data_IF_586200953279
#
_entry.id   IF_586200953279
#
_cell.length_a   1.000
_cell.length_b   1.000
_cell.length_c   1.000
_cell.angle_alpha   90.00
_cell.angle_beta   90.00
_cell.angle_gamma   90.00
#
_symmetry.space_group_name_H-M   'P 1'
#
loop_
_entity.id
_entity.type
_entity.pdbx_description
1 polymer ?
#
# COMPACT_ATOMS: atom_id res chain seq x y z
N UNK A 1 9.51 -39.99 51.00
CA UNK A 1 8.08 -40.06 49.91
C UNK A 1 7.22 -38.85 50.39
N UNK A 2 7.19 -37.58 50.16
CA UNK A 2 6.27 -36.58 50.17
C UNK A 2 6.73 -35.26 49.14
N UNK A 3 5.76 -35.80 47.86
CA UNK A 3 6.27 -34.09 46.66
C UNK A 3 5.24 -33.37 47.29
N UNK A 4 5.43 -31.92 46.86
CA UNK A 4 4.83 -31.35 47.10
C UNK A 4 4.79 -30.15 45.94
N UNK A 5 3.78 -29.66 44.92
CA UNK A 5 3.73 -29.17 43.99
C UNK A 5 3.66 -28.10 44.06
N UNK A 6 4.33 -27.03 42.38
CA UNK A 6 4.21 -26.14 42.39
C UNK A 6 2.51 -25.61 42.06
N UNK A 7 2.34 -23.95 42.64
CA UNK A 7 1.18 -23.89 42.28
C UNK A 7 1.30 -22.46 42.25
N UNK A 8 1.47 -21.53 41.36
CA UNK A 8 1.15 -20.08 41.31
C UNK A 8 1.84 -19.68 39.75
N UNK A 9 1.29 -19.80 38.12
CA UNK A 9 1.12 -19.07 37.63
C UNK A 9 0.42 -19.38 36.37
N UNK A 10 -1.26 -18.64 36.76
CA UNK A 10 -2.40 -18.48 36.67
C UNK A 10 -2.73 -16.92 37.04
N UNK A 11 -2.21 -15.73 36.44
CA UNK A 11 -2.91 -14.77 36.78
C UNK A 11 -1.66 -13.69 35.55
N UNK A 12 -1.83 -14.19 33.99
CA UNK A 12 -1.09 -13.53 33.56
C UNK A 12 -1.99 -13.71 31.96
N UNK A 13 -3.15 -14.63 31.64
CA UNK A 13 -3.70 -14.70 30.84
C UNK A 13 -4.81 -13.85 30.82
N UNK A 14 -5.47 -13.29 31.81
CA UNK A 14 -7.12 -12.32 31.55
C UNK A 14 -6.72 -10.89 31.00
N UNK A 15 -5.36 -10.55 31.11
CA UNK A 15 -4.81 -9.30 30.84
C UNK A 15 -4.84 -8.89 29.40
N UNK A 16 -4.08 -9.93 28.79
CA UNK A 16 -4.15 -10.11 27.09
C UNK A 16 -5.26 -10.14 26.37
N UNK A 17 -6.45 -11.06 26.80
CA UNK A 17 -7.91 -11.19 26.60
C UNK A 17 -8.42 -10.12 26.15
N UNK A 18 -8.24 -8.88 27.24
CA UNK A 18 -8.87 -7.54 27.31
C UNK A 18 -8.25 -6.78 26.57
N UNK A 19 -6.95 -6.35 26.17
CA UNK A 19 -6.64 -5.52 25.39
C UNK A 19 -6.71 -6.01 23.71
N UNK A 20 -7.10 -7.39 22.96
CA UNK A 20 -7.48 -7.81 21.91
C UNK A 20 -9.02 -7.04 21.56
N UNK A 21 -10.09 -7.49 22.83
CA UNK A 21 -11.50 -6.88 22.83
C UNK A 21 -11.97 -5.46 22.06
N UNK A 22 -10.29 -4.78 23.05
CA UNK A 22 -10.61 -3.32 23.37
C UNK A 22 -9.78 -2.74 21.68
N UNK A 23 -9.11 -3.48 21.51
CA UNK A 23 -8.81 -2.83 19.77
C UNK A 23 -9.78 -3.37 18.79
N UNK A 24 -10.22 -4.59 18.77
CA UNK A 24 -11.43 -4.45 17.85
C UNK A 24 -12.37 -3.72 17.97
N UNK A 25 -12.96 -3.37 19.36
CA UNK A 25 -13.96 -2.06 19.37
C UNK A 25 -13.55 -1.09 18.93
N UNK A 26 -12.24 -0.79 19.14
CA UNK A 26 -11.79 0.08 18.70
C UNK A 26 -11.82 0.86 17.38
N UNK A 27 -11.55 -0.83 16.42
CA UNK A 27 -11.45 -0.47 15.18
C UNK A 27 -13.01 -0.26 14.37
N UNK A 28 -13.82 -1.11 15.02
CA UNK A 28 -15.41 -0.88 14.15
C UNK A 28 -15.83 0.43 15.19
N UNK A 29 -15.78 0.81 15.68
CA UNK A 29 -15.88 2.13 16.39
C UNK A 29 -15.46 3.35 15.10
N UNK A 30 -13.74 3.56 14.63
CA UNK A 30 -13.46 3.82 14.25
C UNK A 30 -13.51 3.78 12.07
N UNK A 31 -14.22 2.71 12.25
CA UNK A 31 -14.80 2.32 10.75
C UNK A 31 -16.34 2.79 10.84
N UNK A 32 -17.22 2.95 11.90
CA UNK A 32 -18.61 3.14 11.63
C UNK A 32 -18.15 4.98 11.53
N UNK A 33 -17.46 5.40 12.85
CA UNK A 33 -16.85 7.35 12.53
C UNK A 33 -16.91 7.25 10.79
N UNK A 34 -15.70 6.93 10.59
CA UNK A 34 -15.06 7.18 9.20
C UNK A 34 -16.24 7.01 8.18
N UNK A 35 -17.37 6.01 8.37
CA UNK A 35 -18.57 5.65 7.35
C UNK A 35 -19.52 7.06 7.72
N UNK A 36 -19.84 7.42 8.69
CA UNK A 36 -20.49 8.83 8.71
C UNK A 36 -19.94 10.09 8.68
N UNK A 37 -18.49 9.96 8.42
CA UNK A 37 -18.07 11.29 8.05
C UNK A 37 -18.88 11.79 6.32
N UNK A 38 -18.92 10.96 5.17
CA UNK A 38 -19.29 10.31 4.06
C UNK A 38 -20.53 10.83 4.27
N UNK A 39 -21.81 10.79 4.85
CA UNK A 39 -23.22 11.28 5.11
C UNK A 39 -23.36 12.47 4.01
N UNK A 40 -24.03 12.29 3.17
CA UNK A 40 -24.66 13.11 1.91
C UNK A 40 -23.50 13.75 0.55
N UNK A 41 -22.65 12.28 0.71
CA UNK A 41 -22.12 12.20 -0.53
C UNK A 41 -22.89 11.74 -1.41
N UNK A 42 -22.71 12.45 -3.04
CA UNK A 42 -23.65 12.06 -4.13
C UNK A 42 -23.52 10.34 -4.45
N UNK A 43 -24.75 10.25 -4.92
CA UNK A 43 -24.42 9.02 -5.07
C UNK A 43 -24.01 9.12 -7.18
N UNK A 44 -22.92 8.17 -7.34
CA UNK A 44 -22.21 8.42 -8.91
C UNK A 44 -21.95 7.12 -9.32
N UNK A 45 -22.76 6.20 -10.42
CA UNK A 45 -22.24 4.83 -11.02
C UNK A 45 -20.90 4.94 -11.44
N UNK A 46 -20.31 4.15 -10.33
CA UNK A 46 -18.67 3.64 -10.86
C UNK A 46 -18.29 4.81 -10.10
N UNK A 47 -18.61 5.71 -8.81
CA UNK A 47 -17.96 6.52 -8.16
C UNK A 47 -17.11 5.61 -7.08
N UNK A 48 -15.57 6.44 -6.82
CA UNK A 48 -15.11 5.77 -5.88
C UNK A 48 -14.37 6.51 -4.74
N UNK A 49 -14.60 7.99 -4.91
CA UNK A 49 -14.26 9.18 -3.92
C UNK A 49 -15.25 10.12 -3.79
N UNK A 50 -14.71 11.12 -2.60
CA UNK A 50 -15.75 12.10 -2.01
C UNK A 50 -16.70 13.07 -2.55
N UNK A 51 -16.25 13.38 -3.98
CA UNK A 51 -17.19 14.07 -4.86
C UNK A 51 -18.45 13.15 -5.49
N UNK A 52 -17.95 11.85 -5.15
CA UNK A 52 -19.23 10.71 -5.68
C UNK A 52 -19.00 9.17 -5.22
N UNK A 53 -20.17 8.72 -5.20
CA UNK A 53 -20.06 7.00 -4.59
C UNK A 53 -20.94 6.28 -5.49
N UNK A 54 -20.46 5.04 -5.69
CA UNK A 54 -21.76 3.87 -5.70
C UNK A 54 -21.72 2.91 -4.38
N UNK A 55 -22.36 2.27 -4.47
CA UNK A 55 -22.59 1.52 -3.29
C UNK A 55 -20.95 0.82 -2.99
N UNK A 56 -20.39 -0.19 -3.68
CA UNK A 56 -19.40 -0.80 -3.48
C UNK A 56 -18.22 -0.11 -3.22
N UNK A 57 -18.17 1.27 -4.10
CA UNK A 57 -16.97 2.06 -4.27
C UNK A 57 -17.28 2.72 -2.65
N UNK A 58 -18.08 3.04 -2.40
CA UNK A 58 -18.00 4.06 -0.97
C UNK A 58 -17.89 2.82 0.49
N UNK A 59 -18.14 1.69 0.10
CA UNK A 59 -17.74 0.62 1.22
C UNK A 59 -16.00 0.05 0.76
N UNK A 60 -15.25 0.25 -0.29
CA UNK A 60 -14.33 0.09 -0.63
C UNK A 60 -13.65 1.18 0.25
N UNK A 61 -13.78 2.67 -0.53
CA UNK A 61 -13.54 3.51 0.23
C UNK A 61 -13.67 3.66 1.62
N UNK A 62 -14.39 3.49 2.60
CA UNK A 62 -14.14 3.34 3.81
C UNK A 62 -13.56 2.28 4.97
N UNK A 63 -13.18 1.40 3.84
CA UNK A 63 -12.72 -0.14 4.42
C UNK A 63 -10.83 0.52 4.06
N UNK A 64 -10.54 1.16 2.65
CA UNK A 64 -9.60 1.76 2.48
C UNK A 64 -9.12 2.43 3.83
N UNK A 65 -9.46 3.51 4.47
CA UNK A 65 -9.23 4.20 5.64
C UNK A 65 -8.98 3.54 7.01
N UNK A 66 -9.00 2.32 6.81
CA UNK A 66 -8.70 1.14 7.67
C UNK A 66 -7.69 0.20 6.75
N UNK A 67 -7.07 0.60 6.19
CA UNK A 67 -6.18 -0.79 5.56
C UNK A 67 -6.22 -1.89 5.30
N UNK A 68 -7.79 -1.98 4.68
CA UNK A 68 -8.86 -3.20 4.55
C UNK A 68 -9.16 -2.94 3.28
N UNK A 69 -8.42 -3.77 2.23
CA UNK A 69 -8.31 -3.79 0.65
C UNK A 69 -9.57 -4.86 0.14
N UNK A 70 -10.57 -4.20 -0.14
CA UNK A 70 -12.00 -5.05 -0.32
C UNK A 70 -12.12 -5.00 -2.28
N UNK A 71 -12.70 -6.22 -2.78
CA UNK A 71 -13.01 -6.32 -4.22
C UNK A 71 -14.12 -4.82 -4.46
N UNK A 72 -13.75 -3.90 -5.61
CA UNK A 72 -14.23 -3.08 -6.25
C UNK A 72 -15.66 -3.37 -6.57
N UNK A 73 -16.26 -4.48 -6.41
CA UNK A 73 -17.85 -4.72 -7.31
C UNK A 73 -18.67 -5.24 -5.95
N UNK A 74 -20.05 -5.02 -6.05
CA UNK A 74 -20.72 -5.68 -4.64
C UNK A 74 -21.09 -7.07 -4.59
N UNK A 75 -20.52 -7.85 -5.98
CA UNK A 75 -20.58 -9.17 -6.66
C UNK A 75 -19.26 -9.85 -5.74
N UNK A 76 -17.96 -9.02 -5.84
CA UNK A 76 -16.60 -9.45 -5.18
C UNK A 76 -16.64 -9.65 -3.94
N UNK A 77 -17.20 -8.24 -3.04
CA UNK A 77 -17.73 -7.87 -1.58
C UNK A 77 -18.92 -9.14 -1.17
N UNK A 78 -19.37 -9.74 -1.97
CA UNK A 78 -20.22 -11.42 -1.78
C UNK A 78 -18.97 -12.63 -1.53
N UNK A 79 -18.70 -12.43 -2.25
CA UNK A 79 -17.56 -13.15 -2.33
C UNK A 79 -16.32 -13.74 -1.06
N UNK A 80 -15.88 -12.09 -0.71
CA UNK A 80 -14.73 -12.14 0.40
C UNK A 80 -15.63 -12.20 1.61
N UNK A 81 -14.63 -12.58 2.60
CA UNK A 81 -15.21 -12.52 4.06
C UNK A 81 -15.97 -13.98 4.86
N UNK A 82 -16.56 -14.02 5.76
CA UNK A 82 -16.74 -14.74 6.55
C UNK A 82 -18.47 -14.79 6.77
N UNK A 83 -19.61 -15.93 6.28
CA UNK A 83 -20.56 -15.78 6.02
C UNK A 83 -21.60 -15.43 7.28
N UNK A 84 -22.18 -13.95 7.51
CA UNK A 84 -22.95 -13.73 8.94
C UNK A 84 -24.15 -13.98 8.97
N UNK A 85 -24.92 -14.54 9.81
CA UNK A 85 -26.16 -14.46 9.65
C UNK A 85 -26.82 -13.67 10.49
N UNK A 86 -28.15 -13.15 10.14
CA UNK A 86 -29.14 -11.98 10.55
C UNK A 86 -29.26 -11.48 12.28
N UNK A 87 -29.08 -12.63 12.78
CA UNK A 87 -28.86 -12.51 14.23
C UNK A 87 -27.49 -12.15 14.90
N UNK A 88 -26.58 -13.01 13.94
CA UNK A 88 -25.06 -12.76 14.60
C UNK A 88 -24.39 -11.02 13.96
N UNK A 89 -25.24 -10.20 13.26
CA UNK A 89 -24.75 -9.11 12.71
C UNK A 89 -24.19 -8.25 13.83
N UNK A 90 -22.82 -8.10 13.91
CA UNK A 90 -22.33 -7.35 14.48
C UNK A 90 -21.65 -5.78 13.60
N UNK A 91 -21.51 -4.22 14.29
CA UNK A 91 -20.98 -3.54 13.73
C UNK A 91 -19.98 -3.66 12.97
N UNK A 92 -19.58 -2.84 11.55
CA UNK A 92 -18.81 -3.34 10.61
C UNK A 92 -19.11 -4.49 9.80
N UNK A 93 -20.12 -5.61 9.76
CA UNK A 93 -20.55 -6.12 8.74
C UNK A 93 -21.04 -5.35 7.46
N UNK A 94 -20.60 -6.27 6.73
CA UNK A 94 -21.28 -5.85 5.09
C UNK A 94 -22.61 -6.60 4.67
N UNK A 95 -23.51 -5.67 4.66
CA UNK A 95 -24.98 -6.10 4.60
C UNK A 95 -25.44 -6.34 3.11
N UNK A 96 -25.84 -6.77 2.51
CA UNK A 96 -26.17 -7.31 1.11
C UNK A 96 -27.85 -6.98 0.96
N UNK A 97 -27.96 -6.58 -0.45
CA UNK A 97 -29.26 -6.87 -0.76
C UNK A 97 -29.56 -7.41 -2.11
N UNK A 98 -31.04 -7.65 -2.41
CA UNK A 98 -31.26 -7.57 -3.65
C UNK A 98 -32.89 -6.55 -3.94
N UNK A 99 -31.70 -5.61 -4.94
CA UNK A 99 -32.89 -4.45 -5.30
C UNK A 99 -33.16 -4.29 -6.53
N UNK A 100 -32.25 -4.90 -7.74
CA UNK A 100 -32.64 -5.24 -8.99
C UNK A 100 -33.23 -6.47 -9.28
N UNK A 101 -33.70 -7.68 -8.37
CA UNK A 101 -34.63 -8.26 -8.91
C UNK A 101 -34.09 -9.90 -8.95
N UNK A 102 -32.89 -10.09 -9.47
CA UNK A 102 -31.73 -11.35 -9.21
C UNK A 102 -30.51 -10.68 -8.28
N UNK A 103 -29.77 -11.42 -8.36
CA UNK A 103 -28.57 -11.82 -7.15
C UNK A 103 -28.22 -10.51 -6.38
N UNK A 104 -27.11 -10.40 -6.19
CA UNK A 104 -26.42 -9.28 -5.28
C UNK A 104 -26.64 -8.04 -6.25
N UNK A 105 -26.93 -6.78 -5.54
CA UNK A 105 -27.09 -5.83 -6.58
C UNK A 105 -26.98 -4.24 -5.62
N UNK A 106 -27.25 -4.70 -4.59
CA UNK A 106 -26.95 -3.23 -3.21
C UNK A 106 -26.00 -4.08 -2.01
N UNK A 107 -25.25 -2.96 -1.31
CA UNK A 107 -24.67 -3.43 -0.27
C UNK A 107 -24.16 -2.13 0.62
N UNK A 108 -24.42 -2.27 2.06
CA UNK A 108 -23.38 -1.29 3.42
C UNK A 108 -23.10 -1.74 3.94
N UNK A 109 -22.65 -1.02 5.06
CA UNK A 109 -22.01 -1.47 6.62
C UNK A 109 -22.98 -1.29 7.59
N UNK A 110 -23.36 -2.49 8.26
CA UNK A 110 -24.03 -2.46 9.53
C UNK A 110 -23.29 -1.48 10.51
N UNK A 111 -24.15 -0.90 11.38
CA UNK A 111 -23.73 0.55 11.99
C UNK A 111 -23.94 0.17 13.45
N UNK A 112 -25.03 -0.79 13.71
CA UNK A 112 -25.77 -1.43 14.97
C UNK A 112 -27.15 -1.01 15.12
N UNK A 113 -27.99 -1.82 16.21
CA UNK A 113 -29.14 -1.40 16.31
C UNK A 113 -30.23 -1.72 14.91
N UNK A 114 -29.79 -2.38 14.09
CA UNK A 114 -30.56 -2.83 12.91
C UNK A 114 -30.63 -2.13 11.63
N UNK A 115 -29.54 -1.01 11.97
CA UNK A 115 -29.33 0.08 10.81
C UNK A 115 -27.95 -0.27 10.41
N UNK A 116 -27.89 0.36 9.21
CA UNK A 116 -27.11 0.26 7.87
C UNK A 116 -26.60 1.59 7.69
N UNK A 117 -25.29 2.15 6.94
CA UNK A 117 -24.80 2.93 5.90
C UNK A 117 -24.51 2.96 4.79
N UNK A 118 -25.31 3.41 3.64
CA UNK A 118 -24.81 3.13 2.26
C UNK A 118 -25.18 4.14 1.29
N UNK A 119 -24.56 4.11 0.09
CA UNK A 119 -25.00 5.15 -1.19
C UNK A 119 -25.85 4.95 -1.91
N UNK A 120 -26.95 5.87 -1.28
CA UNK A 120 -28.40 6.14 -2.24
C UNK A 120 -28.30 6.58 -3.63
N UNK A 121 -29.33 6.13 -4.46
CA UNK A 121 -29.58 6.80 -5.67
C UNK A 121 -30.32 7.74 -6.04
N UNK A 122 -30.41 8.12 -4.72
CA UNK A 122 -31.93 9.34 -4.67
C UNK A 122 -30.93 10.35 -3.49
N UNK A 123 -30.83 10.00 -2.55
CA UNK A 123 -30.24 10.53 -1.36
C UNK A 123 -28.91 10.97 -1.18
N UNK A 124 -27.97 10.24 -1.91
CA UNK A 124 -25.68 10.02 -1.41
C UNK A 124 -25.83 9.02 -0.33
N UNK A 125 -24.92 9.24 0.35
CA UNK A 125 -24.67 8.41 1.25
C UNK A 125 -25.74 8.51 2.75
N UNK A 126 -26.42 7.24 3.17
CA UNK A 126 -27.21 7.82 4.02
C UNK A 126 -27.52 6.43 5.12
N UNK A 127 -28.33 6.39 5.83
CA UNK A 127 -28.71 5.61 6.74
C UNK A 127 -29.87 4.84 6.49
N UNK A 128 -29.94 3.47 6.70
CA UNK A 128 -31.79 3.13 6.83
C UNK A 128 -31.61 1.77 8.04
N UNK A 129 -33.07 1.86 8.35
CA UNK A 129 -32.69 0.68 8.70
C UNK A 129 -33.43 -1.24 8.32
N UNK A 130 -32.56 -2.11 8.46
CA UNK A 130 -32.64 -3.12 7.78
C UNK A 130 -34.26 -4.05 8.34
N UNK A 131 -34.99 -3.26 8.88
CA UNK A 131 -35.88 -3.91 9.25
C UNK A 131 -37.11 -2.98 8.48
N UNK A 132 -37.00 -1.99 7.58
CA UNK A 132 -38.07 -1.38 7.43
C UNK A 132 -38.69 -2.40 5.95
N UNK A 133 -40.45 -1.66 5.43
CA UNK A 133 -40.45 -2.55 4.32
C UNK A 133 -40.07 -2.64 3.08
N UNK A 134 -38.97 -1.59 2.88
CA UNK A 134 -38.46 -1.71 1.81
C UNK A 134 -37.49 -2.51 1.82
N UNK A 135 -36.48 -2.32 3.24
CA UNK A 135 -34.92 -3.04 3.46
C UNK A 135 -35.15 -4.99 3.44
N UNK A 136 -36.14 -5.07 4.25
CA UNK A 136 -36.20 -6.32 5.32
C UNK A 136 -36.82 -7.57 3.88
N UNK A 137 -37.11 -7.16 2.87
CA UNK A 137 -37.46 -8.37 1.90
C UNK A 137 -36.72 -8.44 1.07
N UNK A 138 -35.80 -7.65 0.88
CA UNK A 138 -34.36 -7.10 0.20
C UNK A 138 -33.04 -8.41 0.58
N UNK A 139 -32.87 -8.30 2.01
CA UNK A 139 -31.57 -8.46 2.71
C UNK A 139 -31.63 -9.92 2.15
N UNK A 140 -30.06 -10.15 1.51
CA UNK A 140 -29.96 -11.35 1.03
C UNK A 140 -28.63 -12.46 1.94
N UNK A 141 -28.13 -11.68 2.98
CA UNK A 141 -26.45 -11.64 3.56
C UNK A 141 -25.97 -11.08 4.31
N UNK A 142 -24.75 -11.20 5.33
CA UNK A 142 -23.81 -10.55 5.40
C UNK A 142 -22.51 -11.06 5.08
N UNK A 143 -21.47 -10.53 5.15
CA UNK A 143 -20.21 -11.25 5.07
C UNK A 143 -19.02 -9.82 6.15
N UNK A 144 -18.60 -10.58 7.06
CA UNK A 144 -18.07 -9.85 7.98
C UNK A 144 -15.99 -10.36 7.33
N UNK A 145 -15.63 -9.49 6.86
CA UNK A 145 -14.18 -8.81 6.07
C UNK A 145 -13.66 -8.45 7.23
N UNK A 146 -13.60 -7.84 8.71
CA UNK A 146 -12.89 -7.86 9.55
C UNK A 146 -12.50 -9.54 10.06
N UNK A 147 -10.82 -9.28 10.52
CA UNK A 147 -9.88 -10.48 11.05
C UNK A 147 -11.12 -11.40 12.18
N UNK A 148 -10.81 -12.47 11.93
CA UNK A 148 -11.44 -13.61 12.44
C UNK A 148 -10.57 -14.33 13.98
N UNK A 149 -11.25 -14.49 15.08
CA UNK A 149 -10.30 -14.27 15.87
C UNK A 149 -8.94 -15.71 15.76
N UNK A 150 -8.64 -16.20 15.12
CA UNK A 150 -7.59 -16.95 15.00
C UNK A 150 -6.68 -16.06 14.06
N UNK A 151 -7.29 -15.10 13.15
CA UNK A 151 -5.97 -14.14 12.24
C UNK A 151 -5.77 -13.44 13.61
N UNK A 152 -6.35 -12.72 14.63
CA UNK A 152 -6.10 -11.97 15.57
C UNK A 152 -4.64 -12.25 16.41
N UNK A 153 -4.72 -13.69 16.81
CA UNK A 153 -3.59 -14.66 17.77
C UNK A 153 -2.24 -14.58 16.62
N UNK A 154 -2.95 -14.50 15.32
CA UNK A 154 -0.76 -14.73 14.36
C UNK A 154 -1.01 -13.41 14.42
N UNK A 155 -2.33 -12.22 14.11
CA UNK A 155 -1.79 -10.96 14.04
C UNK A 155 -1.09 -10.12 14.63
N UNK A 156 -1.78 -10.56 16.11
CA UNK A 156 -1.18 -10.20 17.68
C UNK A 156 0.43 -10.93 17.81
N UNK A 157 0.59 -12.17 17.57
CA UNK A 157 1.97 -13.16 17.27
C UNK A 157 2.94 -11.95 16.49
N UNK A 158 2.48 -11.76 15.57
CA UNK A 158 3.35 -11.05 14.24
C UNK A 158 3.54 -9.60 14.42
N UNK A 159 2.78 -9.32 14.98
CA UNK A 159 2.95 -7.49 15.61
C UNK A 159 3.70 -7.48 17.32
N UNK A 160 3.71 -9.04 17.75
CA UNK A 160 4.82 -8.84 18.70
C UNK A 160 5.98 -9.65 18.55
N UNK A 161 6.12 -9.98 17.59
CA UNK A 161 7.74 -10.82 16.64
C UNK A 161 8.70 -9.80 16.88
N UNK A 162 9.59 -10.34 17.57
CA UNK A 162 10.94 -9.47 17.09
C UNK A 162 11.08 -9.82 15.72
N UNK A 163 11.82 -8.18 14.98
CA UNK A 163 12.18 -8.38 13.63
C UNK A 163 13.65 -8.66 13.79
N UNK A 164 13.89 -9.30 12.75
CA UNK A 164 15.37 -9.81 12.76
C UNK A 164 16.01 -8.94 11.81
N UNK A 165 17.60 -8.62 12.18
CA UNK A 165 18.05 -7.42 11.07
C UNK A 165 17.67 -7.35 9.64
N UNK A 166 17.19 -6.47 9.06
CA UNK A 166 16.92 -5.90 8.07
C UNK A 166 15.38 -6.36 7.53
N UNK A 167 14.61 -6.95 8.47
CA UNK A 167 12.86 -6.83 8.35
C UNK A 167 12.28 -5.77 8.77
N UNK A 168 10.80 -5.47 8.59
CA UNK A 168 10.16 -4.09 8.70
C UNK A 168 8.51 -4.49 8.92
N UNK A 169 8.02 -4.02 9.47
CA UNK A 169 6.46 -4.46 9.87
C UNK A 169 5.81 -4.30 8.27
N UNK A 170 5.97 -3.11 8.09
CA UNK A 170 5.18 -3.07 6.80
C UNK A 170 5.90 -3.70 5.56
N UNK A 171 6.83 -5.12 5.64
CA UNK A 171 7.27 -5.63 4.89
C UNK A 171 6.71 -7.01 5.17
N UNK A 172 5.87 -7.42 5.25
CA UNK A 172 5.28 -8.98 5.44
C UNK A 172 6.02 -10.02 4.45
N UNK A 173 6.58 -11.01 5.43
CA UNK A 173 7.16 -11.82 4.88
C UNK A 173 6.66 -12.50 3.30
N UNK A 174 5.32 -12.46 3.07
CA UNK A 174 4.19 -12.83 1.81
C UNK A 174 3.91 -11.62 1.04
N UNK A 175 5.04 -10.43 1.33
CA UNK A 175 5.02 -9.29 0.44
C UNK A 175 5.78 -9.65 -0.43
N UNK A 176 5.76 -8.92 -1.76
CA UNK A 176 6.42 -9.37 -3.05
C UNK A 176 7.24 -8.78 -3.26
N UNK A 177 7.93 -7.99 -2.19
CA UNK A 177 9.61 -6.85 -2.25
C UNK A 177 9.71 -7.77 -1.08
N UNK A 178 9.71 -8.87 -0.39
CA UNK A 178 10.02 -9.01 1.08
C UNK A 178 11.27 -9.61 0.98
N UNK A 179 11.98 -10.23 0.29
CA UNK A 179 13.20 -11.36 -0.11
C UNK A 179 14.14 -10.13 -0.50
N UNK A 180 13.44 -9.06 -1.74
CA UNK A 180 14.61 -7.99 -2.17
C UNK A 180 14.84 -7.15 -0.75
N UNK A 181 13.83 -6.70 -0.37
CA UNK A 181 13.93 -5.46 0.83
C UNK A 181 14.82 -6.19 1.58
N UNK A 182 14.97 -8.03 2.22
CA UNK A 182 15.51 -8.06 3.64
C UNK A 182 17.18 -8.04 2.96
N UNK A 183 17.47 -8.98 1.50
CA UNK A 183 18.53 -9.06 1.56
C UNK A 183 19.24 -7.66 1.42
N UNK A 184 19.14 -6.38 0.47
CA UNK A 184 19.20 -5.03 0.46
C UNK A 184 19.46 -4.24 1.66
N UNK A 185 18.50 -4.44 2.84
CA UNK A 185 18.86 -3.91 3.87
C UNK A 185 19.60 -5.04 4.92
N UNK A 186 20.05 -6.14 4.46
CA UNK A 186 21.15 -6.82 5.01
C UNK A 186 22.35 -6.32 4.72
N UNK A 187 22.62 -5.92 3.06
CA UNK A 187 23.94 -5.49 2.32
C UNK A 187 24.10 -3.80 3.02
N UNK A 188 23.58 -3.22 3.87
CA UNK A 188 23.40 -1.94 4.44
C UNK A 188 23.18 -1.12 3.02
N UNK A 189 22.45 -1.50 1.79
CA UNK A 189 21.93 -0.73 0.65
C UNK A 189 21.13 0.56 1.10
N UNK A 190 20.00 -0.54 1.54
CA UNK A 190 18.39 -0.10 1.71
C UNK A 190 18.16 -0.01 3.34
N UNK A 191 17.62 1.50 3.66
CA UNK A 191 16.75 1.26 5.62
C UNK A 191 15.91 1.53 5.07
N UNK A 192 14.74 1.83 6.29
CA UNK A 192 13.68 1.50 6.40
C UNK A 192 13.52 3.56 6.45
N UNK A 193 12.54 4.23 6.91
CA UNK A 193 12.20 4.84 6.75
C UNK A 193 11.97 5.37 8.07
N UNK A 194 12.07 4.68 9.68
CA UNK A 194 11.89 5.07 11.11
C UNK A 194 10.71 3.78 11.39
N UNK A 195 10.95 3.85 12.95
CA UNK A 195 9.83 3.15 13.93
C UNK A 195 9.57 1.45 13.43
N UNK A 196 10.71 0.66 12.39
CA UNK A 196 10.91 -0.17 12.27
C UNK A 196 9.72 -0.35 11.26
N UNK A 197 9.68 0.93 10.05
CA UNK A 197 8.87 0.84 9.17
C UNK A 197 9.87 1.04 7.44
N UNK A 198 9.50 0.09 6.55
CA UNK A 198 10.26 0.18 5.51
C UNK A 198 9.92 1.63 4.27
N UNK A 199 8.59 1.43 4.41
CA UNK A 199 7.39 2.78 3.60
C UNK A 199 7.58 2.21 2.40
N UNK A 200 6.69 0.98 1.86
CA UNK A 200 6.80 0.29 1.01
C UNK A 200 5.97 0.90 -0.28
N UNK A 201 4.88 1.59 0.03
CA UNK A 201 4.17 1.95 -1.02
C UNK A 201 4.08 4.19 -1.24
N UNK A 202 5.58 4.33 -0.67
CA UNK A 202 5.96 5.88 -0.92
C UNK A 202 6.33 5.74 -1.79
N UNK A 203 6.36 7.03 -2.82
CA UNK A 203 6.50 7.04 -3.89
C UNK A 203 7.67 7.60 -3.28
N UNK A 204 8.90 8.02 -4.05
CA UNK A 204 10.72 8.35 -3.68
C UNK A 204 10.73 9.53 -4.45
N UNK A 205 11.43 10.28 -3.98
CA UNK A 205 12.64 11.44 -4.00
C UNK A 205 13.38 11.23 -4.92
N UNK A 206 14.03 12.59 -5.58
CA UNK A 206 14.74 11.99 -5.98
C UNK A 206 16.03 12.52 -5.64
N UNK A 207 16.44 13.01 -4.30
CA UNK A 207 17.43 12.94 -3.12
C UNK A 207 17.54 11.41 -2.67
N UNK A 208 16.36 11.08 -2.49
CA UNK A 208 16.27 9.35 -1.91
C UNK A 208 16.93 8.21 -3.36
N UNK A 209 16.49 8.34 -4.60
CA UNK A 209 16.73 7.51 -5.27
C UNK A 209 18.34 7.62 -5.75
N UNK A 210 19.38 8.92 -5.73
CA UNK A 210 20.00 9.09 -5.95
C UNK A 210 20.87 8.77 -4.47
N UNK A 211 20.79 9.07 -3.76
CA UNK A 211 20.93 8.48 -2.69
C UNK A 211 21.62 6.82 -2.56
N UNK A 212 20.19 6.15 -2.56
CA UNK A 212 20.37 4.65 -2.95
C UNK A 212 21.14 4.28 -4.06
N UNK A 213 21.26 5.06 -5.40
CA UNK A 213 21.99 4.48 -6.04
C UNK A 213 23.77 4.76 -6.01
N UNK A 214 23.89 5.56 -5.25
CA UNK A 214 25.12 6.00 -4.39
C UNK A 214 25.59 4.47 -3.34
N UNK A 215 25.01 4.24 -2.67
CA UNK A 215 25.10 3.08 -1.49
C UNK A 215 25.16 1.75 -2.50
N UNK A 216 24.41 1.24 -3.62
CA UNK A 216 24.62 0.51 -4.52
C UNK A 216 25.75 0.19 -5.52
N UNK A 217 26.58 1.72 -5.36
CA UNK A 217 27.66 1.58 -6.05
C UNK A 217 29.29 1.78 -5.37
N UNK A 218 28.57 1.70 -4.35
CA UNK A 218 29.99 1.97 -3.06
C UNK A 218 30.32 3.04 -3.01
N UNK A 219 29.98 3.91 -3.64
CA UNK A 219 30.59 5.39 -3.60
C UNK A 219 30.79 5.77 -2.35
N UNK A 220 31.68 6.59 -2.09
CA UNK A 220 32.27 7.29 -1.19
C UNK A 220 31.59 8.69 -1.18
N UNK A 221 30.85 9.26 -0.46
CA UNK A 221 30.46 10.71 -0.51
C UNK A 221 31.18 11.85 0.56
N UNK A 222 31.79 11.48 1.06
CA UNK A 222 33.18 12.07 1.96
C UNK A 222 33.25 13.44 1.00
N UNK A 223 33.22 14.39 1.54
CA UNK A 223 34.37 15.89 0.92
C UNK A 223 33.97 16.09 -0.56
N UNK A 224 32.40 15.89 -0.62
CA UNK A 224 32.35 16.08 -1.96
C UNK A 224 31.02 17.22 -1.66
N UNK A 225 30.84 18.32 -2.78
CA UNK A 225 30.00 19.17 -2.57
C UNK A 225 29.43 18.99 -4.32
N UNK A 226 28.41 19.53 -4.47
CA UNK A 226 27.24 19.58 -5.61
C UNK A 226 27.20 20.56 -6.05
N UNK A 227 27.03 20.71 -7.55
CA UNK A 227 26.57 22.59 -7.60
C UNK A 227 25.40 22.65 -8.01
N UNK A 228 24.50 21.90 -7.62
CA UNK A 228 23.37 22.07 -7.45
C UNK A 228 23.14 23.23 -6.79
N UNK A 229 22.31 24.23 -6.07
CA UNK A 229 22.29 25.36 -5.66
C UNK A 229 21.16 24.95 -4.40
N UNK A 230 19.96 24.01 -4.62
CA UNK A 230 19.14 23.42 -4.07
C UNK A 230 19.53 22.27 -2.67
N UNK A 231 20.25 21.83 -2.71
CA UNK A 231 21.15 20.53 -1.98
C UNK A 231 21.58 21.39 -1.26
N UNK A 232 22.33 22.40 -1.05
CA UNK A 232 23.09 23.14 0.31
C UNK A 232 22.12 22.54 1.64
N UNK A 233 22.76 22.17 3.05
CA UNK A 233 22.19 21.72 3.58
C UNK A 233 21.00 21.20 3.71
N UNK A 234 20.72 19.95 2.57
CA UNK A 234 20.08 19.07 3.02
C UNK A 234 20.77 17.93 3.30
N UNK A 235 19.99 17.38 3.76
CA UNK A 235 20.14 15.39 4.74
C UNK A 235 21.27 14.89 3.43
N UNK A 236 20.93 15.05 2.33
CA UNK A 236 21.51 13.85 0.99
C UNK A 236 22.46 14.63 -0.08
N UNK A 237 22.70 15.93 0.98
CA UNK A 237 23.73 16.43 -0.10
C UNK A 237 24.55 16.35 -0.44
N UNK A 238 25.52 15.48 0.31
CA UNK A 238 27.33 15.06 0.09
C UNK A 238 26.64 13.17 -1.07
N UNK A 239 25.48 12.76 -0.77
CA UNK A 239 25.58 11.90 -1.55
C UNK A 239 24.71 12.06 -3.09
N UNK A 240 23.85 13.23 -3.08
CA UNK A 240 23.84 14.18 -4.18
C UNK A 240 25.01 14.64 -4.96
N UNK A 241 25.99 15.04 -4.11
CA UNK A 241 27.36 15.18 -4.72
C UNK A 241 28.47 14.54 -5.43
N UNK A 242 28.20 13.10 -4.78
CA UNK A 242 29.11 11.64 -5.23
C UNK A 242 27.86 11.23 -6.43
N UNK A 243 26.73 11.36 -6.70
CA UNK A 243 25.68 11.13 -7.73
C UNK A 243 25.68 11.77 -8.73
N UNK A 244 26.03 13.13 -8.36
CA UNK A 244 26.53 14.08 -9.92
C UNK A 244 28.15 13.87 -10.11
N UNK A 245 29.20 13.91 -9.75
CA UNK A 245 30.54 13.45 -10.19
C UNK A 245 30.27 11.74 -10.61
N UNK A 246 29.88 10.99 -10.05
CA UNK A 246 30.10 10.12 -10.76
C UNK A 246 28.97 9.99 -12.36
N UNK A 247 28.37 10.95 -12.45
CA UNK A 247 27.77 10.83 -13.85
C UNK A 247 26.71 10.47 -13.80
N UNK A 248 25.95 10.27 -12.51
CA UNK A 248 24.83 9.55 -12.59
C UNK A 248 23.59 10.18 -12.87
N UNK A 249 23.52 11.80 -12.93
CA UNK A 249 22.79 12.98 -12.68
C UNK A 249 22.68 13.83 -14.24
N UNK A 250 24.03 13.21 -15.11
CA UNK A 250 24.14 14.58 -15.82
C UNK A 250 22.93 14.37 -16.61
N UNK A 251 21.86 14.01 -17.16
CA UNK A 251 20.16 14.20 -18.09
C UNK A 251 19.91 15.56 -16.89
N UNK A 252 20.16 15.88 -15.76
CA UNK A 252 19.34 17.03 -15.23
C UNK A 252 20.25 17.92 -16.02
N UNK A 253 19.44 19.11 -16.09
CA UNK A 253 19.93 19.99 -17.11
C UNK A 253 19.76 21.48 -15.94
N UNK A 254 20.50 22.52 -15.70
CA UNK A 254 20.04 23.85 -14.80
C UNK A 254 20.94 23.35 -13.60
N UNK A 255 20.71 24.76 -12.50
CA UNK A 255 21.12 24.85 -11.38
C UNK A 255 20.47 24.31 -10.33
N UNK A 256 19.33 23.45 -10.23
CA UNK A 256 18.57 23.04 -9.10
C UNK A 256 18.69 21.31 -9.11
N UNK A 257 18.54 20.75 -8.25
CA UNK A 257 18.21 19.07 -8.35
C UNK A 257 16.69 19.56 -7.78
N UNK A 258 16.09 20.10 -6.96
CA UNK A 258 14.64 19.82 -6.33
C UNK A 258 14.66 18.33 -5.70
N UNK A 259 15.30 18.43 -4.32
CA UNK A 259 15.28 17.34 -4.30
C UNK A 259 14.48 16.28 -3.36
N UNK A 260 13.40 17.09 -3.34
CA UNK A 260 11.83 16.62 -2.68
C UNK A 260 10.85 16.10 -3.45
N UNK A 261 11.34 16.15 -5.00
CA UNK A 261 10.66 15.86 -5.90
C UNK A 261 10.16 14.69 -6.32
N UNK A 262 9.02 13.72 -6.14
CA UNK A 262 9.07 12.82 -6.22
C UNK A 262 9.37 12.21 -8.30
N UNK A 263 10.22 11.21 -8.18
CA UNK A 263 10.98 10.83 -9.23
C UNK A 263 10.02 9.78 -10.24
N UNK A 264 9.38 10.04 -11.59
CA UNK A 264 9.08 9.41 -12.40
C UNK A 264 10.06 8.09 -12.84
N UNK A 265 9.06 6.90 -13.57
CA UNK A 265 9.71 6.34 -13.77
C UNK A 265 10.38 5.84 -14.72
N UNK A 266 10.15 6.76 -16.06
CA UNK A 266 11.57 7.41 -16.69
C UNK A 266 12.43 7.66 -16.51
N UNK A 267 12.92 8.59 -15.08
CA UNK A 267 13.75 9.53 -14.57
C UNK A 267 14.56 8.46 -13.87
N UNK A 268 14.07 7.49 -13.02
CA UNK A 268 14.39 6.45 -11.98
C UNK A 268 15.30 5.68 -13.55
N UNK A 269 14.77 5.19 -14.78
CA UNK A 269 15.54 4.45 -15.90
C UNK A 269 16.86 5.22 -16.40
N UNK A 270 16.71 6.69 -16.55
CA UNK A 270 17.78 7.40 -17.12
C UNK A 270 18.95 7.23 -15.70
N UNK A 271 18.72 7.40 -14.28
CA UNK A 271 19.22 7.64 -13.40
C UNK A 271 19.83 5.91 -13.01
N UNK A 272 19.54 5.16 -13.40
CA UNK A 272 20.07 3.46 -13.67
C UNK A 272 20.47 2.83 -14.04
N UNK A 273 20.37 3.74 -15.93
CA UNK A 273 21.36 3.10 -16.32
C UNK A 273 22.38 4.16 -16.77
N UNK A 274 22.83 5.23 -16.43
CA UNK A 274 23.80 5.89 -16.20
C UNK A 274 24.68 5.57 -15.20
N UNK A 275 23.84 4.96 -14.11
CA UNK A 275 24.38 4.57 -12.58
C UNK A 275 25.41 3.20 -13.16
N UNK A 276 24.56 2.29 -13.88
CA UNK A 276 24.98 0.70 -14.02
C UNK A 276 25.52 0.73 -15.22
N UNK A 277 26.12 1.83 -16.45
CA UNK A 277 26.68 1.68 -17.72
C UNK A 277 26.08 0.77 -18.39
N UNK A 278 24.17 0.53 -18.21
CA UNK A 278 23.36 0.36 -19.09
C UNK A 278 23.17 0.39 -20.70
N UNK A 279 23.59 -0.05 -21.54
CA UNK A 279 23.61 0.28 -22.81
C UNK A 279 21.96 -0.69 -23.69
N UNK A 280 21.33 0.00 -24.47
CA UNK A 280 20.45 -0.72 -25.54
C UNK A 280 20.57 -0.84 -26.47
N UNK A 281 20.45 -2.73 -27.10
CA UNK A 281 21.29 -2.81 -28.10
C UNK A 281 19.61 -3.13 -29.47
N UNK A 282 18.61 -3.26 -28.58
CA UNK A 282 17.24 -3.33 -29.58
C UNK A 282 16.31 -2.73 -29.13
N UNK A 283 14.97 -3.39 -29.01
CA UNK A 283 13.73 -2.42 -28.69
C UNK A 283 13.14 -2.95 -27.10
N UNK A 284 12.69 -1.53 -26.71
CA UNK A 284 11.79 -2.26 -25.64
C UNK A 284 10.61 -2.96 -25.67
N UNK A 285 9.86 -2.83 -27.12
CA UNK A 285 8.21 -3.11 -27.36
C UNK A 285 7.51 -2.91 -26.30
N UNK A 286 7.46 -1.18 -25.57
CA UNK A 286 6.03 -1.07 -24.69
C UNK A 286 5.43 0.01 -25.87
N UNK A 287 4.30 -0.02 -25.61
CA UNK A 287 3.55 0.61 -26.88
C UNK A 287 3.63 2.38 -26.58
N UNK A 288 3.90 2.60 -25.26
CA UNK A 288 3.69 3.99 -25.13
C UNK A 288 5.07 4.54 -24.69
N UNK A 289 5.97 4.10 -24.92
CA UNK A 289 7.95 4.88 -25.27
C UNK A 289 8.21 4.51 -26.37
N UNK A 290 8.43 5.36 -27.85
CA UNK A 290 8.21 4.79 -28.80
C UNK A 290 10.09 5.36 -29.23
N UNK A 291 10.86 5.15 -30.55
CA UNK A 291 11.94 5.51 -30.62
C UNK A 291 12.41 7.34 -30.68
N UNK A 292 11.18 8.20 -30.84
CA UNK A 292 11.46 9.22 -30.18
C UNK A 292 10.83 10.02 -28.92
N UNK A 293 11.29 9.10 -27.99
CA UNK A 293 10.83 9.68 -26.95
C UNK A 293 12.48 9.96 -26.19
N UNK A 294 12.31 10.88 -25.00
CA UNK A 294 13.93 11.30 -25.19
C UNK A 294 14.64 10.02 -24.06
N UNK A 295 14.00 9.02 -23.06
CA UNK A 295 14.34 8.00 -22.30
C UNK A 295 14.41 6.77 -23.25
N UNK A 296 13.84 6.99 -24.08
CA UNK A 296 14.08 5.60 -24.98
C UNK A 296 15.20 4.49 -24.88
N UNK A 297 16.74 4.92 -24.58
CA UNK A 297 17.58 4.11 -24.98
C UNK A 297 17.57 3.06 -23.58
N UNK A 298 17.92 3.86 -22.42
CA UNK A 298 17.61 3.87 -21.29
C UNK A 298 16.59 2.77 -20.80
N UNK A 299 15.14 3.49 -20.92
CA UNK A 299 14.20 2.34 -20.54
C UNK A 299 14.48 1.08 -21.45
N UNK A 300 14.83 1.01 -23.06
CA UNK A 300 15.30 -0.03 -23.61
C UNK A 300 16.32 -0.88 -23.05
N UNK A 301 17.38 -0.50 -22.40
CA UNK A 301 18.21 -0.78 -21.59
C UNK A 301 18.31 -1.87 -20.36
N UNK A 302 17.11 -1.03 -19.86
CA UNK A 302 16.46 -1.55 -18.69
C UNK A 302 15.72 -2.97 -18.84
N UNK A 303 14.78 -3.02 -20.11
CA UNK A 303 14.22 -3.72 -20.30
C UNK A 303 14.83 -5.01 -20.91
N UNK A 304 15.97 -4.95 -21.61
CA UNK A 304 16.79 -6.17 -22.29
C UNK A 304 17.36 -6.71 -21.09
N UNK A 305 18.13 -6.26 -19.90
CA UNK A 305 18.66 -6.24 -18.85
C UNK A 305 17.61 -7.20 -17.59
N UNK A 306 16.25 -7.15 -18.03
CA UNK A 306 15.13 -7.85 -17.36
C UNK A 306 15.03 -7.32 -15.91
N UNK A 307 15.39 -5.79 -15.81
CA UNK A 307 15.57 -5.38 -14.69
C UNK A 307 13.68 -4.80 -14.64
N UNK A 308 13.60 -4.40 -15.69
CA UNK A 308 12.10 -3.59 -15.60
C UNK A 308 11.24 -4.40 -16.76
N UNK A 309 10.28 -4.60 -16.40
CA UNK A 309 9.17 -5.63 -17.45
C UNK A 309 7.87 -4.70 -18.03
N UNK A 310 7.67 -3.38 -17.77
CA UNK A 310 6.43 -2.82 -18.03
C UNK A 310 5.03 -3.54 -17.27
N UNK A 311 3.99 -3.03 -17.37
CA UNK A 311 2.83 -3.33 -17.00
C UNK A 311 2.39 -4.68 -18.05
N UNK A 312 1.56 -5.77 -17.60
CA UNK A 312 0.77 -6.23 -18.37
C UNK A 312 -0.02 -6.09 -19.68
N UNK A 313 -0.42 -4.44 -19.77
CA UNK A 313 -1.14 -3.86 -20.98
C UNK A 313 0.23 -3.56 -22.10
N UNK A 314 1.00 -4.17 -21.29
CA UNK A 314 2.09 -3.73 -22.87
C UNK A 314 2.69 -2.13 -22.49
N UNK A 315 2.89 -1.70 -21.49
CA UNK A 315 2.86 0.08 -21.21
C UNK A 315 3.89 0.26 -20.04
N UNK A 316 5.09 0.85 -20.43
CA UNK A 316 5.85 1.45 -19.42
C UNK A 316 5.18 2.32 -18.56
N UNK A 317 4.59 3.60 -18.75
CA UNK A 317 4.63 4.33 -18.31
C UNK A 317 4.85 5.51 -17.56
N UNK A 318 5.54 6.36 -18.90
CA UNK A 318 6.85 7.24 -18.27
C UNK A 318 6.50 7.89 -17.37
N UNK A 319 5.56 8.64 -17.40
CA UNK A 319 5.38 9.77 -16.21
C UNK A 319 4.68 9.18 -14.81
N UNK A 320 4.76 8.07 -14.47
CA UNK A 320 4.16 7.85 -13.47
C UNK A 320 5.58 7.49 -12.18
N UNK A 321 5.12 7.68 -10.78
CA UNK A 321 5.90 7.64 -9.93
C UNK A 321 6.29 6.22 -10.03
N UNK A 322 7.35 5.75 -8.83
CA UNK A 322 7.80 5.08 -8.48
C UNK A 322 7.67 4.66 -6.85
N UNK A 323 6.98 3.58 -6.76
CA UNK A 323 7.12 3.28 -4.56
C UNK A 323 8.90 3.00 -4.69
N UNK A 324 8.67 2.82 -3.45
CA UNK A 324 10.02 2.18 -2.56
C UNK A 324 10.05 0.92 -2.69
N UNK A 325 9.46 -0.30 -2.57
CA UNK A 325 9.08 -1.16 -3.04
C UNK A 325 9.43 -1.44 -4.34
N UNK A 326 9.19 -0.84 -4.97
CA UNK A 326 9.42 -1.35 -6.49
C UNK A 326 10.49 -1.05 -6.88
N UNK A 327 11.38 -0.10 -6.55
CA UNK A 327 12.47 0.87 -6.59
C UNK A 327 13.61 -0.68 -5.74
N UNK A 328 13.14 -1.14 -4.47
CA UNK A 328 14.10 -1.97 -4.42
C UNK A 328 14.76 -3.20 -4.89
N UNK A 329 13.31 -3.67 -5.68
CA UNK A 329 13.24 -4.74 -6.64
C UNK A 329 14.39 -4.37 -7.51
N UNK A 330 14.30 -2.89 -8.46
CA UNK A 330 15.23 -2.72 -9.44
C UNK A 330 16.55 -3.00 -8.83
N UNK A 331 16.70 -1.73 -7.66
CA UNK A 331 18.35 -1.81 -6.86
C UNK A 331 18.56 -3.37 -6.97
N UNK A 332 17.86 -4.89 -6.54
CA UNK A 332 18.25 -5.96 -6.26
C UNK A 332 18.73 -6.57 -7.18
N UNK A 333 18.15 -6.67 -8.90
CA UNK A 333 18.33 -6.57 -9.77
C UNK A 333 19.50 -6.24 -10.58
N UNK A 334 19.82 -4.98 -10.22
CA UNK A 334 21.29 -5.01 -10.66
C UNK A 334 22.49 -5.01 -10.11
N UNK A 335 22.24 -5.57 -8.40
CA UNK A 335 23.05 -6.50 -8.01
C UNK A 335 23.14 -7.74 -7.93
N UNK A 336 22.81 -8.11 -8.56
CA UNK A 336 22.60 -9.92 -8.30
C UNK A 336 22.30 -10.35 -9.98
#
# INVERSE_FOLDING_TARGET
>A
MRKMAPLLIVFLTLSMFAQSLTVMATTKDQLVETAKTYIGTPYHYGGTTPNGFDCSGYINYVFEQLDVNLPRTTSGLYQEGTSVSKSDLEVGDIVFFNTFGSGVSHAGIYIGDGEFIHASTSRGVTTDSLNSDYWSPRYLGAKRVTETEPEIEQASLETSRELEPGEYRDVKENHWAYDEVLNLSQDDVIHGTGDDEFGVNGDLTRAEVASLLVRANDLSAEGKNSSFIDVEGHWSAKEVAAAEQAGFLDHLTGERFKPEEKVTREEVAVMVANAFDLEANGQNGFTDVTQVHDAYDEITALKEHGIINGYDDGTFRPNHTITRAEFAIVLYKLMN
#
